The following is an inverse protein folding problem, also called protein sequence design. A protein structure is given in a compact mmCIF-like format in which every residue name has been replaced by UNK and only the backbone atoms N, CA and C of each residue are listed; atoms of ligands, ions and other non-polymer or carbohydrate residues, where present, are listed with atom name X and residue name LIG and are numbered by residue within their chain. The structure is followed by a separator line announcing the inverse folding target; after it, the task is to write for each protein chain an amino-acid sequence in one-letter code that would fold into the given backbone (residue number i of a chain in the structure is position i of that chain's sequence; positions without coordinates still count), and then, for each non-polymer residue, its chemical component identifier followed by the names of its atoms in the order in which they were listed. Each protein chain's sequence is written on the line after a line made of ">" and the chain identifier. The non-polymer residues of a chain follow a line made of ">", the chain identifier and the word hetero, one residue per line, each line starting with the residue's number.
data_IF_754162926404
#
_entry.id   IF_754162926404
#
_cell.length_a   1.000
_cell.length_b   1.000
_cell.length_c   1.000
_cell.angle_alpha   90.00
_cell.angle_beta   90.00
_cell.angle_gamma   90.00
#
_symmetry.space_group_name_H-M   'P 1'
#
loop_
_entity.id
_entity.type
_entity.pdbx_description
1 polymer ?
#
# COMPACT_ATOMS: atom_id res chain seq x y z
N UNK A 1 -22.77 -8.90 6.75
CA UNK A 1 -21.53 -8.23 5.27
C UNK A 1 -19.93 -8.60 6.10
N UNK A 2 -19.14 -8.97 5.55
CA UNK A 2 -17.75 -8.69 5.80
C UNK A 2 -17.18 -7.15 5.24
N UNK A 3 -16.66 -6.25 5.77
CA UNK A 3 -16.47 -5.22 5.82
C UNK A 3 -14.69 -5.45 5.49
N UNK A 4 -13.90 -4.89 4.53
CA UNK A 4 -12.37 -4.80 4.54
C UNK A 4 -11.97 -3.11 4.52
N UNK A 5 -11.75 -2.84 5.46
CA UNK A 5 -11.04 -1.16 5.37
C UNK A 5 -9.77 -1.01 4.96
N UNK A 6 -9.52 -0.51 3.94
CA UNK A 6 -7.63 -0.33 3.25
C UNK A 6 -7.46 1.02 3.23
N UNK A 7 -6.35 1.20 3.73
CA UNK A 7 -5.62 2.49 4.03
C UNK A 7 -4.31 2.51 3.39
N UNK A 8 -4.00 4.01 2.91
CA UNK A 8 -2.67 3.83 1.75
C UNK A 8 -1.96 4.53 2.74
N UNK A 9 -0.11 3.95 3.42
CA UNK A 9 0.11 5.04 4.20
C UNK A 9 0.92 5.77 2.92
N UNK A 10 0.52 7.22 3.92
CA UNK A 10 1.37 8.39 3.81
C UNK A 10 1.07 9.11 2.23
N UNK A 11 0.27 8.34 1.42
CA UNK A 11 -0.12 9.18 0.41
C UNK A 11 0.73 9.15 -0.81
N UNK A 12 1.45 7.95 -0.52
CA UNK A 12 3.17 7.23 -1.09
C UNK A 12 2.52 7.04 -2.68
N UNK A 13 1.31 6.66 -3.14
CA UNK A 13 0.72 6.01 -4.48
C UNK A 13 0.78 6.62 -5.51
N UNK A 14 0.67 7.87 -5.61
CA UNK A 14 0.21 9.06 -6.42
C UNK A 14 1.93 9.03 -7.29
N UNK A 15 2.63 9.29 -6.29
CA UNK A 15 4.18 9.81 -7.32
C UNK A 15 4.98 8.73 -7.46
N UNK A 16 5.03 7.74 -8.63
CA UNK A 16 5.76 6.53 -9.15
C UNK A 16 7.03 7.01 -8.95
N UNK A 17 7.08 8.05 -9.55
CA UNK A 17 8.24 8.56 -10.17
C UNK A 17 9.67 9.42 -8.67
N UNK A 18 8.79 9.24 -7.62
CA UNK A 18 9.47 9.78 -6.28
C UNK A 18 10.88 9.05 -5.52
N UNK A 19 11.77 10.12 -6.40
CA UNK A 19 12.86 9.15 -5.84
C UNK A 19 13.72 9.11 -4.62
N UNK A 20 13.13 9.64 -3.46
CA UNK A 20 13.33 9.38 -2.20
C UNK A 20 12.63 8.74 -1.55
N UNK A 21 11.47 8.35 -1.99
CA UNK A 21 10.47 7.29 -1.33
C UNK A 21 10.16 6.44 -2.41
N UNK A 22 10.82 5.47 -2.41
CA UNK A 22 11.38 4.32 -3.32
C UNK A 22 9.95 3.21 -3.33
N UNK A 23 9.05 3.27 -2.33
CA UNK A 23 8.03 2.11 -1.86
C UNK A 23 6.78 3.01 -1.55
N UNK A 24 5.91 2.33 -1.99
CA UNK A 24 4.10 2.49 -1.56
C UNK A 24 3.84 1.52 -0.53
N UNK A 25 3.14 1.36 0.45
CA UNK A 25 2.51 0.91 1.15
C UNK A 25 1.14 0.69 1.68
N UNK A 26 0.25 -0.16 1.77
CA UNK A 26 -1.17 -0.48 1.86
C UNK A 26 -1.02 -1.30 2.75
N UNK A 27 -2.12 -0.66 4.03
CA UNK A 27 -2.26 -1.68 5.28
C UNK A 27 -3.92 -2.38 5.33
N UNK A 28 -4.61 -3.48 5.67
CA UNK A 28 -5.75 -3.42 5.55
C UNK A 28 -5.64 -4.65 7.01
N UNK A 29 -7.03 -4.37 7.63
CA UNK A 29 -7.15 -5.09 9.16
C UNK A 29 -8.93 -5.34 8.99
N UNK A 30 -8.92 -6.92 9.26
CA UNK A 30 -10.09 -7.42 9.48
C UNK A 30 -10.62 -7.08 10.99
N UNK A 31 -11.24 -6.16 10.81
CA UNK A 31 -12.23 -5.44 12.16
C UNK A 31 -13.60 -5.21 11.93
N UNK A 32 -14.51 -5.52 12.54
CA UNK A 32 -16.07 -5.11 12.34
C UNK A 32 -15.93 -3.56 13.55
N UNK A 33 -17.30 -3.33 12.85
CA UNK A 33 -17.62 -1.73 13.43
C UNK A 33 -17.31 -1.20 14.95
N UNK A 34 -18.00 -2.50 15.55
CA UNK A 34 -18.13 -2.20 16.91
C UNK A 34 -17.09 -2.76 17.79
N UNK A 35 -16.42 -3.71 17.23
CA UNK A 35 -14.65 -3.96 17.59
C UNK A 35 -13.96 -2.52 17.62
N UNK A 36 -14.01 -1.93 16.74
CA UNK A 36 -13.34 -0.67 16.22
C UNK A 36 -13.90 0.34 17.21
N UNK A 37 -14.85 0.90 17.05
CA UNK A 37 -16.05 1.56 18.12
C UNK A 37 -15.42 1.28 19.41
N UNK A 38 -15.43 0.51 20.03
CA UNK A 38 -15.27 -0.19 21.69
C UNK A 38 -13.96 0.06 21.57
N UNK A 39 -12.45 -0.40 20.87
CA UNK A 39 -11.55 0.16 21.25
C UNK A 39 -10.66 1.69 21.02
N UNK A 40 -11.41 2.11 20.01
CA UNK A 40 -11.47 4.00 19.91
C UNK A 40 -11.70 4.49 21.30
N UNK A 41 -13.06 4.19 21.90
CA UNK A 41 -13.53 4.64 23.27
C UNK A 41 -12.44 3.88 24.31
N UNK A 42 -12.19 3.04 24.29
CA UNK A 42 -11.09 2.28 25.39
C UNK A 42 -9.70 3.34 25.71
N UNK A 43 -8.67 3.61 24.17
CA UNK A 43 -7.54 3.68 24.38
C UNK A 43 -8.00 5.56 23.99
N UNK A 44 -8.32 6.04 23.42
CA UNK A 44 -8.84 7.24 23.58
C UNK A 44 -10.33 8.00 24.04
N UNK A 45 -10.57 7.91 25.31
CA UNK A 45 -11.90 7.99 26.25
C UNK A 45 -12.49 9.44 25.99
N UNK A 46 -11.19 10.62 26.13
CA UNK A 46 -11.12 11.88 25.78
C UNK A 46 -11.76 12.47 24.85
N UNK A 47 -11.61 11.54 23.40
CA UNK A 47 -11.76 12.19 21.98
C UNK A 47 -13.66 12.36 21.96
N UNK A 48 -13.94 13.23 21.19
CA UNK A 48 -15.39 13.97 21.24
C UNK A 48 -15.01 14.04 19.53
N UNK A 49 -14.50 13.48 18.64
CA UNK A 49 -14.56 13.85 17.14
C UNK A 49 -14.97 12.95 16.24
N UNK A 50 -15.89 12.78 15.81
CA UNK A 50 -16.27 11.51 15.06
C UNK A 50 -15.66 10.79 14.11
N UNK A 51 -14.16 11.40 13.88
CA UNK A 51 -13.31 10.63 13.09
C UNK A 51 -11.99 11.08 13.70
N UNK A 52 -11.07 9.63 13.62
CA UNK A 52 -9.40 9.87 14.39
C UNK A 52 -8.57 9.77 13.16
N UNK A 53 -8.50 11.10 13.13
CA UNK A 53 -6.90 11.63 12.36
C UNK A 53 -6.08 11.57 13.16
N UNK A 54 -5.06 10.52 12.22
CA UNK A 54 -3.45 9.86 12.68
C UNK A 54 -2.78 11.57 13.00
N UNK A 55 -3.03 11.92 12.22
CA UNK A 55 -2.32 13.85 11.64
C UNK A 55 -2.41 14.45 13.26
N UNK A 56 -3.53 14.57 13.40
CA UNK A 56 -4.15 15.19 14.70
C UNK A 56 -4.22 14.22 16.03
N UNK A 57 -4.28 12.88 16.11
CA UNK A 57 -3.33 12.56 17.30
C UNK A 57 -1.92 12.35 17.72
N UNK A 58 -1.12 12.03 16.54
CA UNK A 58 0.50 12.28 16.76
C UNK A 58 1.08 13.20 17.61
N UNK A 59 0.26 14.51 17.16
CA UNK A 59 0.92 15.71 17.55
C UNK A 59 0.67 16.04 19.47
N UNK A 60 -0.26 15.31 19.68
CA UNK A 60 -0.38 15.50 21.65
C UNK A 60 0.60 14.05 21.91
N UNK A 61 1.40 14.34 23.23
CA UNK A 61 2.06 13.79 23.72
C UNK A 61 1.57 12.52 24.35
N UNK A 62 0.41 12.90 24.98
CA UNK A 62 -0.88 12.03 26.06
C UNK A 62 -1.15 10.76 24.89
N UNK A 63 -1.56 11.22 23.81
CA UNK A 63 -1.90 10.18 22.80
C UNK A 63 -0.73 9.38 22.48
N UNK A 64 0.51 9.30 22.16
CA UNK A 64 1.61 8.63 21.60
C UNK A 64 1.65 7.14 22.32
N UNK A 65 1.28 7.17 23.28
CA UNK A 65 1.22 5.88 24.15
C UNK A 65 -0.20 5.00 23.84
N UNK A 66 -0.76 5.59 23.92
CA UNK A 66 -2.41 5.20 23.34
C UNK A 66 -2.42 4.25 22.17
N UNK A 67 -2.05 5.73 21.27
CA UNK A 67 -1.41 5.04 19.89
C UNK A 67 -0.93 4.02 19.61
N UNK A 68 0.25 3.43 20.06
CA UNK A 68 1.64 2.58 20.01
C UNK A 68 0.61 1.26 20.62
N UNK A 69 -0.17 1.40 22.24
CA UNK A 69 -0.79 0.36 22.40
C UNK A 69 -2.19 -0.08 21.54
N UNK A 70 -2.47 0.76 21.30
CA UNK A 70 -4.08 0.50 19.91
C UNK A 70 -3.41 -0.39 19.24
N UNK A 71 -1.90 -0.12 18.11
CA UNK A 71 -1.22 -0.68 17.16
C UNK A 71 -0.86 -2.12 17.60
N UNK A 72 -0.26 -2.02 18.50
CA UNK A 72 0.21 -3.23 19.42
C UNK A 72 -1.16 -4.34 19.75
N UNK A 73 -1.84 -3.78 20.76
CA UNK A 73 -3.24 -4.83 20.35
C UNK A 73 -3.88 -4.75 18.55
N UNK A 74 -4.18 -4.43 18.26
CA UNK A 74 -4.94 -4.78 16.73
C UNK A 74 -4.03 -5.70 15.94
N UNK A 75 -2.43 -5.56 15.95
CA UNK A 75 -1.42 -6.60 15.29
C UNK A 75 -1.44 -7.69 16.13
N UNK A 76 -1.74 -7.97 17.54
CA UNK A 76 -1.77 -9.23 18.55
C UNK A 76 -3.10 -9.98 18.13
N UNK A 77 -4.18 -9.35 18.09
CA UNK A 77 -5.77 -9.92 18.58
C UNK A 77 -6.60 -9.81 16.75
N UNK A 78 -6.05 -9.07 15.81
CA UNK A 78 -6.28 -9.06 14.56
C UNK A 78 -5.99 -9.15 13.43
N UNK A 79 -6.45 -10.09 12.47
CA UNK A 79 -5.77 -10.43 11.24
C UNK A 79 -5.50 -9.13 10.37
N UNK A 80 -4.01 -8.80 10.35
CA UNK A 80 -3.96 -7.34 9.33
C UNK A 80 -2.71 -8.19 8.24
N UNK A 81 -2.70 -7.43 7.24
CA UNK A 81 -2.16 -7.66 5.89
C UNK A 81 -1.48 -5.99 5.47
N UNK A 82 -0.30 -5.75 5.38
CA UNK A 82 0.84 -5.16 4.48
C UNK A 82 1.15 -5.23 3.44
N UNK A 83 0.94 -4.76 2.16
CA UNK A 83 1.60 -4.75 1.09
C UNK A 83 2.67 -3.71 0.83
N UNK A 84 4.15 -4.27 0.32
CA UNK A 84 4.94 -2.93 -0.05
C UNK A 84 5.17 -2.82 -1.15
N UNK A 85 5.11 -2.07 -2.29
CA UNK A 85 5.27 -1.95 -3.62
C UNK A 85 6.79 -1.18 -3.68
N UNK A 86 7.76 -1.64 -4.56
CA UNK A 86 8.78 -1.19 -5.11
C UNK A 86 8.18 0.13 -6.40
N UNK A 87 8.08 1.25 -6.53
CA UNK A 87 7.48 1.91 -6.97
C UNK A 87 7.83 2.15 -8.27
N UNK A 88 9.40 1.60 -8.65
CA UNK A 88 10.00 1.43 -10.01
C UNK A 88 9.21 0.53 -10.62
N UNK A 89 9.14 -0.90 -10.28
CA UNK A 89 8.46 -2.13 -10.49
C UNK A 89 7.32 -1.64 -11.04
N UNK A 90 6.38 -1.35 -10.06
CA UNK A 90 4.81 -0.71 -10.21
C UNK A 90 4.84 0.33 -11.47
N UNK A 91 5.83 1.32 -11.84
CA UNK A 91 5.79 1.86 -12.88
C UNK A 91 6.26 1.04 -14.17
N UNK A 92 7.22 -0.23 -14.31
CA UNK A 92 7.36 -0.59 -15.28
C UNK A 92 6.23 -1.73 -15.52
N UNK A 93 5.29 -2.11 -14.56
CA UNK A 93 4.58 -2.86 -14.51
C UNK A 93 3.05 -1.90 -15.41
N UNK A 94 3.10 -1.14 -14.67
CA UNK A 94 2.07 -0.18 -15.66
C UNK A 94 2.64 0.52 -16.76
N UNK A 95 3.20 0.46 -17.25
CA UNK A 95 4.10 0.88 -18.61
C UNK A 95 3.48 -0.88 -19.44
N UNK A 96 3.74 -1.93 -19.02
CA UNK A 96 3.81 -2.96 -19.56
C UNK A 96 1.79 -3.27 -20.16
N UNK A 97 1.02 -2.87 -18.63
CA UNK A 97 0.22 -3.15 -18.81
C UNK A 97 -0.90 -1.81 -20.20
N UNK A 98 -0.19 -0.69 -19.84
CA UNK A 98 -0.70 0.14 -20.91
C UNK A 98 -0.24 0.56 -22.32
N UNK A 99 1.15 -0.02 -22.61
CA UNK A 99 1.94 0.14 -23.39
C UNK A 99 2.24 -1.01 -24.33
N UNK A 100 2.33 -2.45 -23.72
CA UNK A 100 3.11 -3.62 -24.42
C UNK A 100 1.70 -4.37 -24.36
N UNK A 101 0.89 -4.53 -23.46
CA UNK A 101 -0.37 -5.91 -23.47
C UNK A 101 -1.19 -5.34 -25.07
N UNK A 102 -1.51 -4.63 -24.68
CA UNK A 102 -2.53 -4.32 -26.05
C UNK A 102 -1.72 -4.77 -27.54
N UNK A 103 -0.75 -4.80 -27.71
CA UNK A 103 -0.20 -4.97 -29.07
C UNK A 103 -0.22 -7.33 -28.50
N UNK A 104 0.34 -7.40 -27.57
CA UNK A 104 -0.10 -8.66 -27.43
C UNK A 104 -1.74 -9.14 -27.73
N UNK A 105 -2.15 -8.64 -26.69
CA UNK A 105 -3.83 -8.71 -26.73
C UNK A 105 -4.37 -8.57 -28.28
N UNK A 106 -4.15 -7.70 -28.83
CA UNK A 106 -4.55 -7.59 -30.42
C UNK A 106 -3.56 -9.33 -31.45
N UNK A 107 -2.66 -9.52 -30.97
CA UNK A 107 -2.07 -10.47 -31.91
C UNK A 107 -2.66 -11.50 -31.17
N UNK A 108 -3.53 -12.06 -30.42
CA UNK A 108 -4.32 -13.06 -29.91
C UNK A 108 -3.75 -13.80 -28.77
N UNK A 109 -2.63 -13.08 -28.10
CA UNK A 109 -2.03 -13.08 -26.87
C UNK A 109 -2.22 -13.05 -25.44
N UNK A 110 -2.64 -13.84 -24.45
CA UNK A 110 -2.78 -12.86 -23.48
C UNK A 110 -1.79 -13.06 -22.76
N UNK A 111 -0.95 -12.06 -22.38
CA UNK A 111 -0.11 -11.52 -21.56
C UNK A 111 0.04 -12.08 -20.21
N UNK A 112 -1.54 -11.62 -19.67
CA UNK A 112 -1.18 -11.83 -18.49
C UNK A 112 -1.70 -13.49 -17.95
N UNK A 113 -1.65 -14.53 -19.06
CA UNK A 113 -1.82 -15.44 -18.77
C UNK A 113 -0.47 -16.02 -17.92
N UNK A 114 -0.46 -17.49 -16.71
CA UNK A 114 0.44 -17.78 -16.13
C UNK A 114 1.16 -16.26 -15.36
N UNK A 115 0.98 -14.92 -15.15
CA UNK A 115 1.66 -14.00 -14.55
C UNK A 115 2.97 -13.41 -15.89
N UNK A 116 2.41 -13.37 -17.16
CA UNK A 116 3.16 -12.93 -18.23
C UNK A 116 3.87 -11.69 -18.06
N UNK A 117 3.18 -10.86 -17.53
CA UNK A 117 2.75 -9.27 -17.35
C UNK A 117 4.13 -9.20 -16.31
N UNK A 118 4.21 -9.84 -15.44
CA UNK A 118 4.65 -9.93 -14.12
C UNK A 118 6.19 -10.08 -14.42
N UNK A 119 6.18 -11.27 -15.64
CA UNK A 119 7.43 -12.19 -16.06
C UNK A 119 8.49 -10.55 -16.31
N UNK A 120 7.33 -10.53 -17.17
CA UNK A 120 8.44 -9.31 -18.27
C UNK A 120 9.17 -8.02 -17.40
N UNK A 121 7.49 -7.59 -16.87
CA UNK A 121 8.29 -6.39 -15.61
C UNK A 121 9.59 -6.87 -14.92
N UNK A 122 9.32 -7.43 -14.45
CA UNK A 122 11.14 -8.58 -13.74
C UNK A 122 12.01 -8.23 -14.43
N UNK A 123 12.06 -9.23 -15.68
CA UNK A 123 13.20 -8.51 -16.73
C UNK A 123 13.66 -7.65 -16.80
N UNK A 124 12.46 -6.33 -17.52
CA UNK A 124 13.13 -5.08 -17.32
C UNK A 124 13.31 -4.35 -16.10
N UNK A 125 12.70 -4.59 -14.87
CA UNK A 125 13.41 -4.21 -13.35
C UNK A 125 14.67 -4.63 -13.50
N UNK A 126 15.22 -6.03 -13.48
CA UNK A 126 16.56 -6.49 -13.26
C UNK A 126 17.49 -6.11 -14.45
N UNK A 127 17.07 -6.23 -15.40
CA UNK A 127 18.19 -6.18 -16.51
C UNK A 127 18.24 -4.76 -17.43
N UNK A 128 17.02 -3.79 -16.84
CA UNK A 128 17.23 -1.96 -17.18
C UNK A 128 18.29 -1.40 -17.12
N UNK A 129 18.73 -1.44 -15.75
CA UNK A 129 20.12 -0.82 -15.42
C UNK A 129 21.12 -1.50 -16.10
N UNK A 130 21.74 -2.57 -16.63
CA UNK A 130 22.55 -3.18 -16.92
C UNK A 130 22.28 -2.63 -18.82
N UNK A 131 21.63 -2.48 -19.15
CA UNK A 131 21.14 -2.05 -20.38
C UNK A 131 21.19 -0.85 -21.01
N UNK A 132 20.70 0.21 -20.26
CA UNK A 132 20.19 1.51 -19.84
C UNK A 132 21.47 2.27 -19.25
N UNK A 133 22.29 2.17 -18.21
CA UNK A 133 22.76 2.72 -17.22
C UNK A 133 21.60 3.50 -16.90
N UNK A 134 22.67 5.09 -16.42
CA UNK A 134 22.00 6.09 -15.72
C UNK A 134 20.70 6.45 -16.59
N UNK A 135 20.49 6.47 -17.96
CA UNK A 135 19.50 6.07 -18.41
C UNK A 135 18.17 6.00 -17.69
N UNK A 136 18.25 4.52 -17.23
CA UNK A 136 17.28 4.29 -16.40
C UNK A 136 16.80 4.82 -14.91
N UNK A 137 17.45 5.27 -14.50
CA UNK A 137 17.00 6.16 -13.65
C UNK A 137 16.42 7.45 -12.50
#
# INVERSE_FOLDING_TARGET
>A
MITFSMDESGYTGYDLLHKEQKFQGASSILINHDDASRLIKEYFPKLQADELKYSSLKRRDSNRKPLFELQKHLLSNYPCITCVGDKRFLLILMFIDYAVEPFYYDSGINLYEDGGNFSMASMVYYVGPAYYGSAFD
#
